data_IF_275429895214
#
_entry.id   IF_275429895214
#
_cell.length_a   1.000
_cell.length_b   1.000
_cell.length_c   1.000
_cell.angle_alpha   90.00
_cell.angle_beta   90.00
_cell.angle_gamma   90.00
#
_symmetry.space_group_name_H-M   'P 1'
#
loop_
_entity.id
_entity.type
_entity.pdbx_description
1 polymer ?
#
# COMPACT_ATOMS: atom_id res chain seq x y z
N UNK A 1 18.19 -5.25 38.03
CA UNK A 1 17.08 -3.97 37.51
C UNK A 1 17.73 -3.31 36.05
N UNK A 2 17.44 -3.12 35.21
CA UNK A 2 17.60 -2.35 34.13
C UNK A 2 17.04 -1.05 33.73
N UNK A 3 18.20 -0.18 34.34
CA UNK A 3 17.22 1.46 34.50
C UNK A 3 17.48 1.75 32.90
N UNK A 4 16.21 1.98 32.20
CA UNK A 4 16.05 2.38 31.30
C UNK A 4 15.99 3.87 31.56
N UNK A 5 17.03 4.57 30.93
CA UNK A 5 17.50 5.90 30.61
C UNK A 5 15.91 6.75 30.07
N UNK A 6 15.10 7.62 30.22
CA UNK A 6 14.14 8.25 29.40
C UNK A 6 14.75 8.91 28.25
N UNK A 7 14.47 8.87 26.97
CA UNK A 7 15.23 9.10 26.23
C UNK A 7 13.90 9.83 25.62
N UNK A 8 15.21 11.50 25.74
CA UNK A 8 14.03 12.97 25.36
C UNK A 8 14.08 12.94 24.72
N UNK A 9 13.27 12.24 23.39
CA UNK A 9 12.98 12.73 22.26
C UNK A 9 12.79 14.38 22.02
N UNK A 10 13.38 15.16 21.47
CA UNK A 10 13.09 16.36 21.24
C UNK A 10 11.76 16.73 20.43
N UNK A 11 10.70 17.80 21.31
CA UNK A 11 9.79 17.53 20.13
C UNK A 11 9.79 18.67 19.20
N UNK A 12 9.61 18.34 18.22
CA UNK A 12 9.70 18.95 16.69
C UNK A 12 7.85 19.43 16.84
N UNK A 13 7.74 20.43 15.15
CA UNK A 13 7.01 21.23 15.09
C UNK A 13 6.22 20.22 14.29
N UNK A 14 4.59 20.93 14.74
CA UNK A 14 3.57 20.46 13.59
C UNK A 14 3.86 20.32 12.19
N UNK A 15 3.97 19.23 11.18
CA UNK A 15 3.62 19.36 9.39
C UNK A 15 2.26 19.99 9.63
N UNK A 16 2.34 20.84 8.48
CA UNK A 16 0.96 21.60 7.95
C UNK A 16 1.46 21.07 6.41
N UNK A 17 0.17 20.25 6.21
CA UNK A 17 0.66 18.99 4.70
C UNK A 17 0.15 20.19 3.52
N UNK A 18 -0.44 21.40 3.25
CA UNK A 18 -0.43 21.93 1.94
C UNK A 18 1.22 22.66 2.05
N UNK A 19 1.38 23.43 2.71
CA UNK A 19 3.08 24.05 3.00
C UNK A 19 3.98 23.35 2.85
N UNK A 20 4.04 21.77 3.05
CA UNK A 20 4.83 20.99 2.87
C UNK A 20 4.61 20.34 1.61
N UNK A 21 3.14 20.43 1.07
CA UNK A 21 3.63 20.11 -0.55
C UNK A 21 3.48 20.69 -1.47
N UNK A 22 3.69 22.27 -0.95
CA UNK A 22 4.30 23.41 -2.03
C UNK A 22 5.92 23.51 -2.55
N UNK A 23 6.47 22.85 -1.23
CA UNK A 23 7.69 22.61 -1.39
C UNK A 23 7.93 20.97 -2.14
N UNK A 24 7.49 19.82 -1.57
CA UNK A 24 7.84 18.76 -1.90
C UNK A 24 6.78 18.05 -2.21
N UNK A 25 5.81 18.16 -3.50
CA UNK A 25 4.75 17.67 -4.25
C UNK A 25 5.47 16.37 -5.48
N UNK A 26 6.91 17.26 -5.61
CA UNK A 26 7.40 16.63 -6.47
C UNK A 26 7.85 15.30 -5.56
N UNK A 27 8.36 14.79 -5.18
CA UNK A 27 8.49 13.48 -4.31
C UNK A 27 7.49 12.96 -4.19
N UNK A 28 6.13 12.80 -4.54
CA UNK A 28 4.85 12.05 -4.68
C UNK A 28 4.52 11.26 -6.21
N UNK A 29 5.01 11.66 -6.94
CA UNK A 29 5.28 11.24 -8.25
C UNK A 29 6.04 10.15 -8.88
N UNK A 30 5.82 9.25 -9.81
CA UNK A 30 6.30 8.10 -9.68
C UNK A 30 7.81 8.32 -9.98
N UNK A 31 8.89 6.95 -10.19
CA UNK A 31 8.35 6.30 -9.73
C UNK A 31 8.53 5.71 -8.22
N UNK A 32 8.47 6.52 -7.26
CA UNK A 32 8.66 6.56 -5.83
C UNK A 32 7.44 7.72 -5.42
N UNK A 33 6.12 6.88 -5.15
CA UNK A 33 5.55 8.23 -4.77
C UNK A 33 4.57 8.41 -3.62
N UNK A 34 5.96 8.07 -2.75
CA UNK A 34 5.60 7.80 -1.11
C UNK A 34 6.55 8.69 -0.66
N UNK A 35 6.54 9.56 0.23
CA UNK A 35 7.82 10.27 1.48
C UNK A 35 7.25 9.77 2.65
N UNK A 36 8.54 9.20 3.07
CA UNK A 36 8.29 9.22 5.07
C UNK A 36 8.61 10.47 5.45
N UNK A 37 7.71 10.75 6.21
CA UNK A 37 7.83 11.84 7.34
C UNK A 37 8.01 11.33 8.38
N UNK A 38 7.73 10.54 8.96
CA UNK A 38 8.43 10.25 10.49
C UNK A 38 8.52 8.46 10.58
N UNK A 39 9.60 8.04 10.80
CA UNK A 39 9.59 6.73 11.17
C UNK A 39 10.10 6.04 12.53
N UNK A 40 9.64 6.44 13.37
CA UNK A 40 9.71 6.26 15.26
C UNK A 40 8.86 7.16 15.83
N UNK A 41 7.80 6.65 16.86
CA UNK A 41 7.63 5.39 16.73
C UNK A 41 6.37 4.41 15.58
N UNK A 42 6.14 5.46 15.23
CA UNK A 42 5.09 5.38 14.13
C UNK A 42 5.64 5.59 12.94
N UNK A 43 5.30 4.90 11.57
CA UNK A 43 5.81 5.26 10.18
C UNK A 43 4.23 6.59 9.71
N UNK A 44 4.71 7.50 9.34
CA UNK A 44 3.77 8.31 8.98
C UNK A 44 4.22 8.64 7.53
N UNK A 45 3.63 8.17 6.62
CA UNK A 45 3.83 8.29 5.19
C UNK A 45 3.02 9.26 4.52
N UNK A 46 3.57 10.41 3.66
CA UNK A 46 2.47 11.33 2.77
C UNK A 46 2.51 10.48 0.73
N UNK A 47 1.48 9.71 0.68
CA UNK A 47 1.69 9.12 -0.98
C UNK A 47 0.78 10.29 -1.69
N UNK A 48 1.12 10.19 -2.75
CA UNK A 48 0.43 10.49 -4.07
C UNK A 48 0.45 9.45 -5.56
N UNK A 49 -0.19 10.32 -6.36
CA UNK A 49 -0.57 9.00 -7.31
C UNK A 49 -0.13 9.65 -8.85
N UNK A 50 0.38 8.85 -9.96
CA UNK A 50 -0.58 7.65 -10.17
C UNK A 50 -0.02 6.39 -9.85
N UNK A 51 -0.33 5.54 -9.18
CA UNK A 51 0.35 4.46 -8.88
C UNK A 51 -0.81 3.16 -8.51
N UNK A 52 -0.28 1.81 -9.53
CA UNK A 52 -0.73 0.58 -9.37
C UNK A 52 -0.29 -0.52 -9.55
N UNK A 53 -0.15 -1.43 -8.47
CA UNK A 53 0.44 -2.57 -8.63
C UNK A 53 -0.68 -4.10 -8.47
N UNK A 54 -0.42 -4.82 -8.87
CA UNK A 54 -1.06 -6.09 -8.84
C UNK A 54 -1.07 -7.11 -7.51
N UNK A 55 0.06 -6.58 -6.74
CA UNK A 55 0.11 -7.10 -5.55
C UNK A 55 -0.47 -6.90 -4.06
N UNK A 56 -0.95 -7.62 -3.21
CA UNK A 56 -1.62 -7.56 -2.13
C UNK A 56 -0.93 -7.51 -0.92
N UNK A 57 -0.50 -6.62 -0.09
CA UNK A 57 0.14 -6.51 1.23
C UNK A 57 -0.90 -7.11 2.26
N UNK A 58 0.01 -8.19 2.80
CA UNK A 58 -0.57 -8.47 4.41
C UNK A 58 0.33 -8.10 5.28
N UNK A 59 0.05 -7.23 6.07
CA UNK A 59 0.47 -6.47 6.72
C UNK A 59 0.02 -7.14 8.27
N UNK A 60 0.65 -7.66 9.27
CA UNK A 60 -0.11 -8.28 10.49
C UNK A 60 -0.55 -7.15 11.57
N UNK A 61 0.07 -6.07 10.79
CA UNK A 61 -1.25 -4.67 12.13
C UNK A 61 -1.95 -3.75 11.25
N UNK A 62 -2.86 -3.13 11.99
CA UNK A 62 -3.39 -2.30 11.50
C UNK A 62 -2.67 -1.05 10.63
N UNK A 63 -3.76 -0.34 9.35
CA UNK A 63 -3.07 0.66 8.30
C UNK A 63 -4.00 1.74 8.85
N UNK A 64 -4.11 2.59 9.06
CA UNK A 64 -4.76 3.99 9.08
C UNK A 64 -4.62 4.86 7.70
N UNK A 65 -5.57 5.25 6.90
CA UNK A 65 -5.46 5.76 6.15
C UNK A 65 -6.33 6.91 6.15
N UNK A 66 -5.90 8.18 5.73
CA UNK A 66 -6.61 9.58 5.73
C UNK A 66 -6.22 10.02 3.96
N UNK A 67 -7.19 10.62 3.52
CA UNK A 67 -7.23 11.13 2.29
C UNK A 67 -7.36 12.20 1.72
N UNK A 68 -6.09 12.79 1.97
CA UNK A 68 -6.28 14.38 1.78
C UNK A 68 -6.74 15.30 0.86
N UNK A 69 -6.15 15.04 -0.38
CA UNK A 69 -6.53 15.16 -1.81
C UNK A 69 -7.16 14.14 -2.90
N UNK A 70 -7.89 14.64 -3.85
CA UNK A 70 -8.49 13.21 -4.50
C UNK A 70 -9.07 12.03 -4.05
N UNK A 71 -9.49 10.41 -5.12
CA UNK A 71 -10.07 9.53 -4.30
C UNK A 71 -8.48 8.34 -4.62
N UNK A 72 -9.43 7.68 -3.32
CA UNK A 72 -7.86 6.46 -3.96
C UNK A 72 -9.07 4.96 -3.71
N UNK A 73 -8.59 3.89 -4.46
CA UNK A 73 -9.28 2.78 -4.48
C UNK A 73 -8.39 1.86 -3.58
N UNK A 74 -8.81 1.04 -2.56
CA UNK A 74 -8.37 0.11 -1.60
C UNK A 74 -8.89 -1.24 -1.73
N UNK A 75 -8.56 -2.30 -2.87
CA UNK A 75 -8.93 -3.51 -3.19
C UNK A 75 -8.49 -4.46 -1.57
N UNK A 76 -9.05 -4.91 -1.43
CA UNK A 76 -9.43 -5.92 -0.45
C UNK A 76 -9.46 -7.34 -0.68
N UNK A 77 -9.59 -8.00 0.64
CA UNK A 77 -10.08 -9.89 0.29
C UNK A 77 -10.24 -10.18 1.58
N UNK A 78 -11.98 -10.00 2.00
CA UNK A 78 -12.64 -10.43 3.48
C UNK A 78 -11.80 -12.01 3.59
N UNK A 79 -12.28 -12.29 5.07
CA UNK A 79 -11.96 -13.45 5.33
C UNK A 79 -12.74 -14.67 4.62
N UNK A 80 -13.76 -14.29 3.90
CA UNK A 80 -14.72 -15.37 3.63
C UNK A 80 -14.10 -15.63 1.77
N UNK A 81 -12.90 -14.98 1.65
CA UNK A 81 -12.58 -14.98 0.23
C UNK A 81 -13.01 -13.70 -0.90
N UNK A 82 -14.26 -13.23 -0.40
CA UNK A 82 -14.58 -12.22 -1.41
C UNK A 82 -13.74 -11.05 -1.54
N UNK A 83 -13.97 -10.47 -2.92
CA UNK A 83 -12.97 -9.25 -3.19
C UNK A 83 -13.91 -8.67 -3.49
N UNK A 84 -13.58 -7.16 -2.45
CA UNK A 84 -14.42 -5.94 -2.11
C UNK A 84 -13.47 -4.41 -2.79
N UNK A 85 -13.47 -3.49 -2.98
CA UNK A 85 -13.19 -2.55 -3.72
C UNK A 85 -13.75 -1.84 -2.65
N UNK A 86 -12.97 -0.68 -2.00
CA UNK A 86 -13.16 0.20 -1.01
C UNK A 86 -12.62 1.52 -1.36
N UNK A 87 -13.58 2.45 -1.87
CA UNK A 87 -13.05 3.97 -2.24
C UNK A 87 -13.15 4.58 -0.59
N UNK A 88 -11.85 5.46 -0.85
CA UNK A 88 -11.35 6.19 0.28
C UNK A 88 -11.29 7.59 -0.49
N UNK A 89 -12.63 8.39 -0.46
CA UNK A 89 -12.50 9.74 -1.20
C UNK A 89 -12.33 10.85 -0.41
N UNK A 90 -12.21 12.00 -0.96
CA UNK A 90 -11.16 13.24 -0.61
C UNK A 90 -11.84 13.36 1.01
N UNK A 91 -10.83 13.57 1.74
CA UNK A 91 -11.42 13.96 3.51
C UNK A 91 -12.08 12.70 4.26
N UNK A 92 -11.51 11.52 3.59
CA UNK A 92 -12.34 10.28 4.24
C UNK A 92 -11.30 9.74 4.86
N UNK A 93 -11.64 9.14 6.76
CA UNK A 93 -10.55 8.55 6.93
C UNK A 93 -10.52 7.10 7.15
N UNK A 94 -9.88 6.00 6.80
CA UNK A 94 -10.41 4.82 6.85
C UNK A 94 -9.14 4.04 8.13
N UNK A 95 -9.59 2.78 8.63
CA UNK A 95 -8.69 1.92 9.38
C UNK A 95 -8.89 0.65 8.85
N UNK A 96 -7.95 0.11 8.46
CA UNK A 96 -7.65 -1.27 7.75
C UNK A 96 -7.15 -2.36 8.85
N UNK A 97 -8.26 -3.13 8.93
CA UNK A 97 -7.77 -4.47 10.22
C UNK A 97 -6.29 -5.09 9.44
N UNK A 98 -5.45 -5.73 10.51
CA UNK A 98 -4.54 -6.19 10.36
C UNK A 98 -4.65 -8.06 9.90
N UNK A 99 -3.56 -8.32 8.94
CA UNK A 99 -4.10 -9.30 8.00
C UNK A 99 -4.79 -9.58 7.09
N UNK A 100 -5.39 -8.37 6.76
CA UNK A 100 -6.11 -7.92 5.48
C UNK A 100 -5.39 -7.84 4.18
N UNK A 101 -5.74 -8.69 3.22
CA UNK A 101 -4.93 -8.62 1.90
C UNK A 101 -5.40 -7.27 1.60
N UNK A 102 -4.75 -6.56 0.98
CA UNK A 102 -5.04 -4.58 0.67
C UNK A 102 -4.12 -4.83 -0.54
N UNK A 103 -4.29 -4.23 -1.57
CA UNK A 103 -3.97 -3.65 -2.81
C UNK A 103 -4.23 -1.66 -2.66
N UNK A 104 -3.56 -1.30 -2.60
CA UNK A 104 -3.70 0.43 -2.80
C UNK A 104 -3.47 0.71 -4.32
N UNK A 105 -4.66 1.16 -4.80
CA UNK A 105 -4.47 2.32 -5.87
C UNK A 105 -4.86 3.75 -5.99
N UNK A 106 -3.78 4.63 -6.58
CA UNK A 106 -4.00 5.97 -6.06
C UNK A 106 -3.68 6.30 -7.86
N UNK A 107 -4.42 7.03 -7.67
CA UNK A 107 -4.92 7.98 -9.24
C UNK A 107 -3.72 9.08 -9.31
N UNK A 108 -3.75 10.25 -10.26
CA UNK A 108 -3.23 10.82 -10.59
C UNK A 108 -3.69 12.12 -9.63
N UNK A 109 -2.40 13.51 -9.46
CA UNK A 109 -2.75 14.57 -8.64
C UNK A 109 -3.55 14.33 -7.48
N UNK A 110 -3.13 13.07 -6.58
CA UNK A 110 -4.31 12.79 -5.59
C UNK A 110 -2.90 12.73 -4.47
N UNK A 111 -3.67 12.81 -3.51
CA UNK A 111 -2.67 12.73 -2.20
C UNK A 111 -3.32 11.88 -0.85
N UNK A 112 -2.82 11.09 -0.27
CA UNK A 112 -2.95 10.41 1.37
C UNK A 112 -2.30 10.65 2.40
N UNK A 113 -2.50 10.36 3.56
CA UNK A 113 -1.64 9.92 4.49
C UNK A 113 -2.32 8.47 4.93
N UNK A 114 -0.99 7.86 5.02
CA UNK A 114 -0.66 6.82 5.65
C UNK A 114 -0.31 6.48 7.11
N UNK A 115 -0.80 5.46 7.88
CA UNK A 115 0.12 5.30 9.15
C UNK A 115 0.52 4.03 9.69
N UNK A 116 1.32 3.55 9.81
CA UNK A 116 1.95 2.51 10.29
C UNK A 116 2.48 1.57 11.58
N UNK A 117 2.45 0.74 12.77
CA UNK A 117 2.91 0.67 13.11
C UNK A 117 4.40 -0.37 13.28
N UNK A 118 5.55 0.06 13.88
CA UNK A 118 6.30 -1.44 13.57
C UNK A 118 5.82 -2.69 13.44
N UNK A 119 6.76 -3.73 13.24
CA UNK A 119 5.96 -5.30 13.22
C UNK A 119 6.47 -5.33 14.71
N UNK A 120 5.21 -6.01 15.25
CA UNK A 120 5.46 -6.70 16.78
C UNK A 120 7.08 -7.77 15.82
N UNK A 121 7.72 -8.03 17.31
CA UNK A 121 8.91 -9.05 17.12
C UNK A 121 8.20 -10.59 16.40
N UNK A 122 8.80 -10.67 15.54
CA UNK A 122 8.96 -12.29 14.76
C UNK A 122 7.62 -12.35 13.74
N UNK A 123 7.16 -11.35 13.49
CA UNK A 123 5.73 -11.07 12.86
C UNK A 123 6.26 -10.87 11.82
N UNK A 124 5.71 -11.34 10.33
CA UNK A 124 5.97 -11.33 9.22
C UNK A 124 5.03 -11.05 8.14
N UNK A 125 5.79 -10.18 7.18
CA UNK A 125 4.81 -9.29 6.33
C UNK A 125 4.51 -10.49 5.02
N UNK A 126 3.53 -10.29 4.06
CA UNK A 126 3.19 -11.14 2.82
C UNK A 126 2.81 -10.06 1.73
N UNK A 127 3.54 -10.67 0.73
CA UNK A 127 2.84 -9.97 -0.39
C UNK A 127 1.99 -11.30 -1.34
N UNK A 128 1.05 -10.87 -1.57
CA UNK A 128 -0.15 -12.15 -2.84
C UNK A 128 -0.10 -11.19 -3.63
N UNK A 129 -0.17 -12.09 -4.96
CA UNK A 129 -1.08 -11.99 -6.44
C UNK A 129 -2.02 -13.17 -6.12
N UNK A 130 -3.00 -12.28 -7.12
CA UNK A 130 -4.38 -13.29 -7.63
C UNK A 130 -4.53 -13.06 -8.99
N UNK A 131 -5.33 -14.24 -9.61
CA UNK A 131 -5.14 -13.74 -10.80
C UNK A 131 -6.32 -13.36 -10.61
N UNK A 132 -6.16 -12.14 -12.30
CA UNK A 132 -7.05 -11.61 -12.91
C UNK A 132 -8.54 -11.70 -12.75
N UNK A 133 -8.24 -13.31 -13.60
CA UNK A 133 -9.90 -14.31 -14.78
C UNK A 133 -10.66 -14.38 -13.25
N UNK A 134 -9.81 -15.79 -12.76
CA UNK A 134 -10.41 -16.60 -11.86
C UNK A 134 -10.08 -16.11 -10.11
N UNK A 135 -9.68 -15.42 -9.82
CA UNK A 135 -9.49 -14.77 -8.18
C UNK A 135 -8.89 -15.83 -7.52
N UNK A 136 -7.94 -16.46 -7.57
CA UNK A 136 -7.27 -17.32 -7.16
C UNK A 136 -6.33 -17.05 -6.75
N UNK A 137 -5.79 -17.83 -6.06
CA UNK A 137 -3.72 -17.18 -5.09
C UNK A 137 -2.89 -18.09 -6.39
N UNK A 138 -2.10 -16.88 -6.83
CA UNK A 138 -1.22 -17.00 -8.09
C UNK A 138 0.31 -17.16 -7.36
N UNK A 139 0.42 -16.13 -6.57
CA UNK A 139 2.10 -16.68 -5.78
C UNK A 139 1.67 -15.77 -4.45
N UNK A 140 2.79 -16.35 -3.54
CA UNK A 140 2.89 -15.21 -2.40
C UNK A 140 4.92 -15.33 -1.98
N UNK A 141 4.86 -14.41 -1.34
CA UNK A 141 6.16 -14.08 -1.03
C UNK A 141 5.93 -13.49 0.59
N UNK A 142 6.91 -13.94 1.57
CA UNK A 142 6.62 -13.79 2.73
C UNK A 142 8.23 -12.65 2.73
N UNK A 143 8.07 -12.43 4.00
CA UNK A 143 9.40 -11.86 4.95
C UNK A 143 9.09 -10.49 5.76
N UNK A 144 10.65 -10.17 6.73
CA UNK A 144 10.72 -9.72 7.63
C UNK A 144 10.38 -8.14 7.04
N UNK A 145 10.07 -7.76 7.85
CA UNK A 145 10.09 -5.81 7.36
C UNK A 145 11.00 -5.19 7.95
N UNK A 146 11.91 -4.97 7.77
CA UNK A 146 13.02 -3.92 7.91
C UNK A 146 13.21 -2.90 6.96
N UNK A 147 12.81 -3.18 5.37
CA UNK A 147 12.93 -1.97 4.92
C UNK A 147 11.90 -1.81 4.01
N UNK A 148 10.17 -1.54 4.06
CA UNK A 148 9.09 -1.79 3.63
C UNK A 148 9.36 -1.60 2.18
N UNK A 149 9.77 -0.75 1.51
CA UNK A 149 9.86 0.17 0.63
C UNK A 149 10.26 -0.56 -0.55
N UNK A 150 11.92 -0.74 0.24
CA UNK A 150 12.79 -2.20 -0.95
C UNK A 150 12.28 -3.21 -1.13
N UNK A 151 12.02 -3.47 0.32
CA UNK A 151 11.82 -5.02 0.08
C UNK A 151 10.55 -5.38 -0.92
N UNK A 152 9.22 -4.51 -1.01
CA UNK A 152 8.09 -4.86 -1.58
C UNK A 152 8.71 -4.41 -3.03
N UNK A 153 9.69 -3.41 -3.70
CA UNK A 153 10.12 -3.58 -5.02
C UNK A 153 10.79 -4.80 -5.46
N UNK A 154 11.80 -5.15 -4.73
CA UNK A 154 12.41 -6.56 -5.04
C UNK A 154 11.40 -7.22 -5.06
N UNK A 155 10.50 -7.64 -4.08
CA UNK A 155 9.59 -8.92 -4.49
C UNK A 155 8.63 -8.70 -5.58
N UNK A 156 8.23 -7.23 -5.92
CA UNK A 156 7.19 -7.36 -7.20
C UNK A 156 7.94 -7.45 -7.90
N UNK A 157 9.45 -6.80 -8.50
CA UNK A 157 10.12 -7.15 -9.70
C UNK A 157 10.62 -8.60 -9.82
N UNK A 158 10.61 -9.46 -9.01
CA UNK A 158 11.10 -10.70 -8.91
C UNK A 158 9.96 -11.61 -9.60
N UNK A 159 8.33 -11.10 -8.72
CA UNK A 159 6.94 -11.78 -9.33
C UNK A 159 6.96 -11.31 -10.39
N UNK A 160 7.37 -9.95 -11.05
CA UNK A 160 7.57 -9.46 -12.30
C UNK A 160 8.00 -10.18 -13.73
N UNK A 161 9.71 -10.70 -13.33
CA UNK A 161 10.41 -11.38 -14.24
C UNK A 161 10.02 -12.74 -14.63
N UNK A 162 9.48 -13.06 -13.31
CA UNK A 162 9.39 -14.78 -13.56
C UNK A 162 7.77 -14.93 -13.79
N UNK A 163 7.61 -15.51 -15.42
CA UNK A 163 6.54 -15.85 -15.87
C UNK A 163 6.03 -17.15 -15.55
N UNK A 164 6.38 -17.96 -15.18
CA UNK A 164 5.79 -19.53 -14.05
C UNK A 164 5.43 -19.01 -12.78
N UNK A 165 5.98 -18.35 -12.11
CA UNK A 165 5.54 -17.53 -10.83
C UNK A 165 3.87 -16.71 -11.46
N UNK A 166 4.14 -15.75 -11.89
CA UNK A 166 2.75 -15.36 -13.18
C UNK A 166 1.73 -16.26 -13.34
N UNK A 167 1.86 -17.14 -13.79
CA UNK A 167 1.07 -18.37 -14.89
C UNK A 167 0.19 -19.04 -13.44
N UNK A 168 -1.40 -18.31 -13.44
CA UNK A 168 -2.35 -19.45 -12.69
C UNK A 168 -2.62 -20.72 -12.83
N UNK A 169 -2.21 -21.05 -11.92
CA UNK A 169 -2.26 -22.89 -11.62
C UNK A 169 -3.75 -23.66 -11.66
N UNK A 170 -4.69 -22.89 -11.95
CA UNK A 170 -5.74 -22.83 -11.44
C UNK A 170 -6.86 -22.75 -13.22
N UNK A 171 -6.72 -21.65 -13.66
CA UNK A 171 -6.94 -21.11 -15.01
C UNK A 171 -5.78 -21.31 -16.35
N UNK A 172 -4.96 -21.24 -16.03
CA UNK A 172 -3.42 -21.13 -16.97
C UNK A 172 -3.14 -19.45 -17.06
N UNK A 173 -3.96 -18.49 -17.69
CA UNK A 173 -4.04 -17.48 -17.58
C UNK A 173 -2.46 -16.65 -16.62
N UNK A 174 -1.48 -15.95 -17.86
CA UNK A 174 -0.21 -15.25 -17.52
C UNK A 174 -1.24 -13.61 -16.37
N UNK A 175 -0.42 -13.99 -15.42
CA UNK A 175 -1.04 -12.55 -14.44
C UNK A 175 -0.43 -11.09 -14.89
N UNK A 176 -0.94 -10.46 -15.09
CA UNK A 176 -0.02 -8.63 -15.58
C UNK A 176 -0.03 -8.18 -13.95
N UNK A 177 1.54 -7.69 -13.89
CA UNK A 177 2.37 -7.11 -13.55
C UNK A 177 1.89 -5.77 -13.22
N UNK A 178 0.86 -4.76 -13.39
CA UNK A 178 0.22 -3.59 -13.36
C UNK A 178 -0.96 -3.38 -14.15
N UNK A 179 -2.00 -3.02 -13.80
CA UNK A 179 -3.51 -2.10 -14.50
C UNK A 179 -3.03 -2.10 -15.68
N UNK A 180 -3.84 -1.82 -16.58
CA UNK A 180 -3.41 -1.43 -18.05
C UNK A 180 -4.31 -0.02 -17.93
N UNK A 181 -4.02 0.98 -18.71
CA UNK A 181 -4.29 2.49 -18.32
C UNK A 181 -5.82 2.58 -18.31
N UNK A 182 -6.58 2.11 -18.92
CA UNK A 182 -7.48 1.79 -19.62
C UNK A 182 -8.55 1.24 -18.01
N UNK A 183 -8.05 0.22 -17.56
CA UNK A 183 -8.99 -0.44 -16.30
C UNK A 183 -8.42 0.62 -15.17
N UNK A 184 -7.40 1.41 -15.33
CA UNK A 184 -7.08 2.24 -14.30
C UNK A 184 -8.21 3.33 -13.82
N UNK A 185 -8.33 4.17 -15.24
CA UNK A 185 -9.40 4.76 -15.58
C UNK A 185 -10.93 4.72 -14.80
N UNK A 186 -10.97 3.06 -15.44
CA UNK A 186 -12.42 2.48 -14.85
C UNK A 186 -12.46 2.37 -13.21
N UNK A 187 -11.39 2.21 -12.46
CA UNK A 187 -11.03 2.02 -11.24
C UNK A 187 -11.33 3.76 -10.29
N UNK A 188 -10.94 4.44 -11.42
CA UNK A 188 -10.54 5.77 -10.56
C UNK A 188 -12.62 6.69 -10.93
N UNK A 189 -12.80 6.13 -12.05
CA UNK A 189 -14.32 6.28 -12.13
C UNK A 189 -15.45 6.02 -11.07
N UNK A 190 -15.06 4.50 -11.14
CA UNK A 190 -15.91 3.57 -9.82
C UNK A 190 -17.32 3.58 -10.53
N UNK A 191 -18.27 2.22 -9.43
CA UNK A 191 -19.13 2.08 -9.94
C UNK A 191 -20.51 2.93 -10.28
N UNK A 192 -20.45 4.48 -10.01
CA UNK A 192 -21.34 5.42 -9.89
C UNK A 192 -21.08 6.46 -10.37
N UNK A 193 -20.62 5.76 -12.16
CA UNK A 193 -20.48 6.87 -13.11
C UNK A 193 -21.41 6.71 -13.95
#
# INVERSE_FOLDING_TARGET
MSTTTPTTTKLGNPLNIPKWLEQNSHLLKPPINNYCVYSDPLTVMIVGGPNARTDYHINTTPEFFYQYKGRMLLKTVEPSGEHRDIYIDEGEIFLLPGNTPHNPVRFADTVGVVIEQPRPQGEVDRLRWYCQGCRGVVHEAAFVCTDLGSQIKDAVNKFGEDEEARKCGNCGEICDVRPKPEVMEKMRIGPHA
#
